data_IF_203485318950
#
_entry.id   IF_203485318950
#
_cell.length_a   1.000
_cell.length_b   1.000
_cell.length_c   1.000
_cell.angle_alpha   90.00
_cell.angle_beta   90.00
_cell.angle_gamma   90.00
#
_symmetry.space_group_name_H-M   'P 1'
#
loop_
_entity.id
_entity.type
_entity.pdbx_description
1 polymer ?
#
# COMPACT_ATOMS: atom_id res chain seq x y z
N UNK A 1 -18.36 -10.73 11.65
CA UNK A 1 -19.70 -10.48 11.45
C UNK A 1 -20.92 -10.16 11.67
N UNK A 2 -21.04 -8.79 11.30
CA UNK A 2 -22.50 -8.02 11.59
C UNK A 2 -23.81 -8.42 11.14
N UNK A 3 -23.84 -9.64 10.65
CA UNK A 3 -25.25 -9.83 10.45
C UNK A 3 -25.57 -9.43 9.40
N UNK A 4 -25.33 -8.36 8.97
CA UNK A 4 -25.63 -7.31 7.29
C UNK A 4 -25.33 -7.84 6.42
N UNK A 5 -26.50 -8.08 5.58
CA UNK A 5 -26.83 -8.29 3.63
C UNK A 5 -25.26 -7.85 3.25
N UNK A 6 -24.37 -8.77 2.42
CA UNK A 6 -23.84 -8.21 1.64
C UNK A 6 -24.19 -7.01 0.61
N UNK A 7 -25.05 -7.19 -0.13
CA UNK A 7 -25.32 -5.98 -0.53
C UNK A 7 -25.15 -4.65 0.32
N UNK A 8 -25.82 -4.44 1.29
CA UNK A 8 -26.16 -3.08 2.12
C UNK A 8 -24.52 -2.85 2.49
N UNK A 9 -23.96 -4.14 2.71
CA UNK A 9 -22.18 -4.11 3.36
C UNK A 9 -21.34 -3.32 2.09
N UNK A 10 -22.06 -3.62 0.74
CA UNK A 10 -21.13 -3.07 -0.27
C UNK A 10 -21.03 -1.89 -0.94
N UNK A 11 -22.83 -1.53 -0.69
CA UNK A 11 -23.41 0.30 -0.48
C UNK A 11 -22.65 1.00 0.95
N UNK A 12 -22.42 0.65 2.21
CA UNK A 12 -21.89 1.27 2.72
C UNK A 12 -20.24 1.72 2.38
N UNK A 13 -19.72 0.46 2.13
CA UNK A 13 -18.27 0.53 1.99
C UNK A 13 -18.33 1.26 0.63
N UNK A 14 -18.99 1.13 -0.67
CA UNK A 14 -18.97 2.08 -1.84
C UNK A 14 -18.85 3.78 -1.63
N UNK A 15 -19.89 3.95 -0.70
CA UNK A 15 -19.97 5.52 0.08
C UNK A 15 -18.95 5.63 1.22
N UNK A 16 -18.11 5.02 1.76
CA UNK A 16 -17.43 4.75 2.44
C UNK A 16 -15.65 5.23 1.91
N UNK A 17 -15.75 5.20 0.76
CA UNK A 17 -14.54 5.32 0.23
C UNK A 17 -14.37 6.63 -0.91
N UNK A 18 -13.56 7.78 -0.19
CA UNK A 18 -13.27 8.61 -0.55
C UNK A 18 -12.46 8.83 -2.41
N UNK A 19 -13.00 8.05 -3.20
CA UNK A 19 -12.24 7.31 -4.56
C UNK A 19 -13.65 7.10 -5.63
N UNK A 20 -14.02 7.84 -6.30
CA UNK A 20 -15.07 8.26 -7.30
C UNK A 20 -14.87 6.61 -8.03
N UNK A 21 -13.57 6.96 -8.55
CA UNK A 21 -13.60 5.23 -9.40
C UNK A 21 -13.84 4.11 -9.24
N UNK A 22 -13.15 4.28 -7.27
CA UNK A 22 -13.75 2.58 -6.67
C UNK A 22 -14.95 2.61 -6.47
N UNK A 23 -16.09 3.29 -6.08
CA UNK A 23 -17.03 3.46 -5.65
C UNK A 23 -17.89 3.37 -6.94
N UNK A 24 -17.79 3.72 -8.03
CA UNK A 24 -18.31 2.88 -8.78
C UNK A 24 -18.44 1.79 -9.40
N UNK A 25 -17.26 0.98 -9.38
CA UNK A 25 -16.92 -0.20 -9.34
C UNK A 25 -17.63 -1.60 -8.29
N UNK A 26 -17.12 -1.15 -6.92
CA UNK A 26 -18.05 -1.62 -5.89
C UNK A 26 -19.32 -1.52 -5.84
N UNK A 27 -20.19 -0.53 -6.61
CA UNK A 27 -21.85 -0.08 -6.77
C UNK A 27 -21.87 -1.28 -8.19
N UNK A 28 -20.80 -1.45 -9.08
CA UNK A 28 -21.26 -2.05 -10.48
C UNK A 28 -21.30 -3.67 -9.66
N UNK A 29 -20.36 -4.01 -8.94
CA UNK A 29 -20.14 -5.33 -8.41
C UNK A 29 -21.42 -5.85 -7.56
N UNK A 30 -21.84 -4.73 -6.48
CA UNK A 30 -23.08 -4.95 -6.10
C UNK A 30 -24.65 -4.83 -6.93
N UNK A 31 -24.55 -4.35 -7.85
CA UNK A 31 -25.62 -4.39 -8.72
C UNK A 31 -25.93 -5.69 -9.38
N UNK A 32 -24.08 -6.51 -10.04
CA UNK A 32 -24.53 -7.69 -10.70
C UNK A 32 -24.87 -8.73 -9.36
N UNK A 33 -24.43 -8.64 -8.39
CA UNK A 33 -24.69 -9.34 -7.34
C UNK A 33 -26.01 -9.93 -6.95
N UNK A 34 -27.19 -8.36 -7.16
CA UNK A 34 -28.46 -8.37 -6.68
C UNK A 34 -29.44 -8.70 -8.26
N UNK A 35 -28.57 -8.63 -9.20
CA UNK A 35 -29.28 -9.41 -10.58
C UNK A 35 -29.12 -11.07 -10.24
N UNK A 36 -28.20 -11.61 -9.38
CA UNK A 36 -27.70 -12.75 -9.62
C UNK A 36 -26.60 -13.39 -10.27
N UNK A 37 -25.95 -12.58 -10.47
CA UNK A 37 -24.28 -12.68 -11.23
C UNK A 37 -23.74 -13.50 -9.73
N UNK A 38 -22.85 -14.13 -9.97
CA UNK A 38 -21.53 -14.60 -8.55
C UNK A 38 -20.40 -13.28 -8.38
N UNK A 39 -20.40 -13.57 -6.77
CA UNK A 39 -19.40 -12.72 -6.43
C UNK A 39 -18.09 -12.40 -7.46
N UNK A 40 -17.83 -13.70 -7.43
CA UNK A 40 -16.30 -13.95 -8.61
C UNK A 40 -16.30 -13.21 -9.94
N UNK A 41 -17.33 -13.31 -10.25
CA UNK A 41 -17.53 -12.96 -11.57
C UNK A 41 -17.65 -11.31 -11.50
N UNK A 42 -18.46 -10.43 -10.87
CA UNK A 42 -18.37 -9.44 -10.50
C UNK A 42 -17.26 -8.84 -10.21
N UNK A 43 -16.70 -9.33 -9.28
CA UNK A 43 -15.69 -9.29 -8.36
C UNK A 43 -14.66 -9.23 -10.07
N UNK A 44 -14.57 -10.16 -10.47
CA UNK A 44 -13.29 -10.20 -11.75
C UNK A 44 -13.29 -8.71 -12.99
N UNK A 45 -14.74 -8.45 -13.09
CA UNK A 45 -15.07 -7.32 -14.11
C UNK A 45 -14.38 -6.20 -13.23
N UNK A 46 -14.41 -5.84 -12.00
CA UNK A 46 -13.95 -4.52 -11.66
C UNK A 46 -12.32 -5.02 -11.67
N UNK A 47 -11.52 -5.63 -12.29
CA UNK A 47 -10.12 -5.63 -12.00
C UNK A 47 -9.53 -5.14 -11.11
N UNK A 48 -10.51 -4.24 -9.62
CA UNK A 48 -9.76 -3.89 -8.69
C UNK A 48 -8.59 -5.22 -7.77
N UNK A 49 -9.11 -6.31 -7.82
CA UNK A 49 -8.63 -7.15 -7.10
C UNK A 49 -7.33 -8.17 -8.21
N UNK A 50 -6.51 -8.57 -7.46
CA UNK A 50 -5.34 -9.32 -7.76
C UNK A 50 -6.02 -10.79 -8.30
N UNK A 51 -5.14 -11.92 -8.89
CA UNK A 51 -5.07 -13.25 -9.06
C UNK A 51 -5.27 -13.41 -7.82
N UNK A 52 -4.61 -13.58 -6.78
CA UNK A 52 -4.67 -14.21 -5.29
C UNK A 52 -5.82 -14.36 -4.77
N UNK A 53 -6.26 -12.81 -5.18
CA UNK A 53 -7.53 -12.47 -4.01
C UNK A 53 -8.60 -13.18 -4.54
N UNK A 54 -8.50 -13.05 -6.24
CA UNK A 54 -9.71 -13.28 -7.14
C UNK A 54 -9.94 -15.35 -7.01
N UNK A 55 -8.61 -15.92 -6.81
CA UNK A 55 -8.69 -17.01 -6.27
C UNK A 55 -9.21 -17.88 -4.76
N UNK A 56 -9.13 -16.62 -4.13
CA UNK A 56 -9.98 -17.20 -2.89
C UNK A 56 -10.89 -16.53 -2.46
N UNK A 57 -11.87 -15.76 -3.11
CA UNK A 57 -12.88 -15.67 -3.83
C UNK A 57 -13.83 -16.61 -4.43
N UNK A 58 -13.10 -17.08 -5.40
CA UNK A 58 -13.78 -18.57 -6.21
C UNK A 58 -14.03 -19.77 -5.14
N UNK A 59 -12.92 -19.93 -4.44
CA UNK A 59 -12.60 -20.71 -3.53
C UNK A 59 -14.02 -20.90 -2.61
N UNK A 60 -14.18 -19.42 -2.21
CA UNK A 60 -15.20 -19.57 -0.35
C UNK A 60 -16.44 -19.43 -0.82
N UNK A 61 -16.74 -18.88 -2.98
CA UNK A 61 -18.08 -18.77 -3.55
C UNK A 61 -18.31 -20.20 -3.72
N UNK A 62 -17.20 -21.39 -4.33
CA UNK A 62 -17.87 -22.66 -4.41
C UNK A 62 -17.89 -23.75 -3.02
N UNK A 63 -17.47 -23.15 -2.07
CA UNK A 63 -17.58 -23.79 -0.82
C UNK A 63 -18.42 -23.12 0.37
N UNK A 64 -19.03 -22.56 -0.27
CA UNK A 64 -20.37 -21.74 0.44
C UNK A 64 -19.82 -21.10 1.56
N UNK A 65 -18.86 -20.65 1.51
CA UNK A 65 -17.81 -20.07 2.91
C UNK A 65 -17.20 -18.69 2.74
N UNK A 66 -18.21 -18.07 1.61
CA UNK A 66 -17.50 -16.64 1.35
C UNK A 66 -17.55 -15.57 2.21
N UNK A 67 -18.04 -15.43 3.36
CA UNK A 67 -17.74 -15.10 4.62
C UNK A 67 -16.63 -15.12 5.53
N UNK A 68 -16.01 -16.28 5.30
CA UNK A 68 -14.58 -16.59 5.94
C UNK A 68 -13.50 -16.29 4.91
N UNK A 69 -13.79 -16.42 3.43
CA UNK A 69 -12.61 -16.15 2.62
C UNK A 69 -12.54 -14.82 2.80
N UNK A 70 -13.31 -13.71 2.56
CA UNK A 70 -13.58 -12.56 2.56
C UNK A 70 -12.38 -11.83 4.15
N UNK A 71 -12.72 -12.45 4.95
CA UNK A 71 -11.75 -12.05 6.37
C UNK A 71 -10.17 -12.35 6.26
N UNK A 72 -10.22 -13.69 5.71
CA UNK A 72 -9.05 -14.32 5.36
C UNK A 72 -8.60 -13.16 4.02
N UNK A 73 -9.43 -12.35 3.41
CA UNK A 73 -8.53 -11.36 2.19
C UNK A 73 -8.55 -10.18 2.74
N UNK A 74 -9.41 -9.74 3.82
CA UNK A 74 -8.88 -8.41 4.58
C UNK A 74 -7.89 -9.00 5.35
N UNK A 75 -7.36 -9.80 5.87
CA UNK A 75 -6.27 -10.10 6.77
C UNK A 75 -4.90 -9.88 6.10
N UNK A 76 -4.92 -10.83 5.06
CA UNK A 76 -3.68 -10.85 3.91
C UNK A 76 -3.17 -9.53 3.23
N UNK A 77 -4.58 -8.45 2.96
CA UNK A 77 -4.22 -6.98 2.83
C UNK A 77 -3.97 -6.11 3.66
N UNK A 78 -4.70 -6.27 5.28
CA UNK A 78 -4.06 -5.63 6.01
C UNK A 78 -2.32 -5.74 6.71
N UNK A 79 -1.75 -7.51 6.47
CA UNK A 79 -0.62 -8.01 6.40
C UNK A 79 0.04 -7.30 5.50
N UNK A 80 -0.09 -6.98 3.96
CA UNK A 80 0.47 -6.87 2.55
C UNK A 80 1.11 -5.06 3.30
N UNK A 81 -0.12 -4.45 3.48
CA UNK A 81 0.11 -2.95 3.54
C UNK A 81 0.63 -2.87 4.84
N UNK A 82 0.97 -3.70 6.14
CA UNK A 82 1.65 -3.51 6.93
C UNK A 82 3.23 -3.75 6.85
N UNK A 83 3.32 -4.80 5.77
CA UNK A 83 4.86 -5.11 5.17
C UNK A 83 5.37 -4.23 4.37
N UNK A 84 4.53 -3.30 3.78
CA UNK A 84 4.98 -2.46 2.38
C UNK A 84 5.39 -1.01 3.73
N UNK A 85 4.44 -1.05 4.92
CA UNK A 85 4.78 0.51 5.40
C UNK A 85 6.44 0.02 5.99
N UNK A 86 6.20 -1.01 6.66
CA UNK A 86 8.03 -1.17 7.28
C UNK A 86 8.74 -1.17 6.57
N UNK A 87 8.75 -1.40 5.21
CA UNK A 87 9.61 -1.90 4.40
C UNK A 87 10.11 -0.08 3.89
N UNK A 88 9.13 -0.09 3.40
CA UNK A 88 9.29 2.19 2.92
C UNK A 88 10.34 2.67 4.12
N UNK A 89 9.84 2.40 5.49
CA UNK A 89 10.63 2.72 6.59
C UNK A 89 12.23 2.79 6.40
N UNK A 90 12.54 1.14 6.60
CA UNK A 90 13.34 0.02 6.28
C UNK A 90 14.85 1.39 5.61
N UNK A 91 13.27 1.53 4.27
CA UNK A 91 14.22 2.73 3.06
C UNK A 91 14.86 4.03 3.23
N UNK A 92 13.54 4.64 4.18
CA UNK A 92 13.94 6.06 4.19
C UNK A 92 15.26 6.17 5.39
N UNK A 93 16.08 5.05 6.27
CA UNK A 93 16.99 5.89 6.83
C UNK A 93 18.54 5.50 5.95
N UNK A 94 18.57 4.69 5.22
CA UNK A 94 19.91 5.06 4.67
C UNK A 94 19.83 6.02 3.79
N UNK A 95 18.65 6.48 3.05
CA UNK A 95 18.60 7.86 2.82
C UNK A 95 18.67 9.25 3.11
N UNK A 96 18.55 9.24 4.33
CA UNK A 96 18.44 10.25 5.23
C UNK A 96 20.25 10.18 5.70
N UNK A 97 20.76 8.94 6.00
CA UNK A 97 22.23 8.88 6.53
C UNK A 97 23.05 9.35 5.25
N UNK A 98 22.71 9.15 3.84
CA UNK A 98 23.79 9.36 2.94
C UNK A 98 23.14 11.04 2.46
N UNK A 99 22.12 11.62 3.09
CA UNK A 99 22.10 12.68 2.56
C UNK A 99 23.11 13.80 3.89
N UNK A 100 22.65 13.51 5.16
CA UNK A 100 23.95 14.30 5.95
C UNK A 100 25.31 13.85 5.79
N UNK A 101 25.16 12.56 5.47
CA UNK A 101 27.39 12.13 5.42
C UNK A 101 27.43 13.36 3.97
N UNK A 102 26.74 13.71 3.03
CA UNK A 102 27.26 13.97 2.26
C UNK A 102 27.49 15.97 2.79
N UNK A 103 26.34 16.18 3.79
CA UNK A 103 26.44 17.73 4.25
C UNK A 103 27.60 17.76 5.37
N UNK A 104 28.01 16.97 5.95
CA UNK A 104 28.87 16.44 6.54
C UNK A 104 30.28 16.94 5.75
N UNK A 105 30.45 15.78 4.74
CA UNK A 105 31.62 15.99 4.14
C UNK A 105 31.89 17.22 3.21
N UNK A 106 30.82 18.08 3.02
CA UNK A 106 31.08 19.61 1.95
C UNK A 106 31.42 20.33 3.37
N UNK A 107 30.74 21.03 4.41
CA UNK A 107 31.39 21.28 5.75
C UNK A 107 32.80 20.97 5.97
N UNK A 108 33.18 19.37 6.17
CA UNK A 108 34.20 19.28 6.34
C UNK A 108 35.51 20.06 5.44
N UNK A 109 35.02 19.85 3.95
CA UNK A 109 36.03 19.89 3.05
C UNK A 109 36.53 21.76 3.24
N UNK A 110 35.57 22.21 3.57
CA UNK A 110 34.89 23.93 3.16
C UNK A 110 36.17 24.45 4.51
N UNK A 111 35.97 23.83 5.26
CA UNK A 111 36.92 24.08 6.36
C UNK A 111 38.38 23.65 6.32
N UNK A 112 38.81 22.09 5.90
CA UNK A 112 40.19 21.50 5.88
C UNK A 112 40.60 21.99 4.77
N UNK A 113 40.44 22.59 3.79
CA UNK A 113 40.80 22.87 2.71
C UNK A 113 41.61 24.82 3.02
N UNK A 114 40.66 25.59 3.47
CA UNK A 114 41.55 26.85 3.88
C UNK A 114 42.71 26.91 5.22
N UNK A 115 42.30 25.55 5.60
CA UNK A 115 43.42 25.58 6.82
C UNK A 115 44.42 24.74 6.19
N UNK A 116 44.61 24.13 5.24
CA UNK A 116 45.95 23.36 4.62
C UNK A 116 46.91 24.57 4.01
N UNK A 117 45.75 25.52 3.42
CA UNK A 117 46.60 26.52 2.65
C UNK A 117 47.25 27.52 3.41
N UNK A 118 46.57 27.73 4.71
CA UNK A 118 47.07 28.79 5.12
C UNK A 118 48.19 28.25 6.11
N UNK A 119 48.77 26.55 6.74
CA UNK A 119 49.20 26.09 7.34
C UNK A 119 50.60 26.13 5.68
N UNK A 120 50.30 25.66 4.74
CA UNK A 120 51.11 25.73 3.41
C UNK A 120 52.18 27.26 3.46
N UNK A 121 51.46 28.50 3.93
CA UNK A 121 51.66 29.61 3.52
C UNK A 121 52.58 30.03 4.90
N UNK A 122 52.38 29.52 6.14
CA UNK A 122 52.82 29.50 7.44
C UNK A 122 54.47 29.08 7.19
N UNK A 123 54.49 28.00 6.88
CA UNK A 123 55.82 26.96 6.20
C UNK A 123 56.79 27.82 5.47
N UNK A 124 56.41 28.65 4.83
CA UNK A 124 57.50 29.33 3.64
C UNK A 124 58.40 30.57 4.13
N UNK A 125 58.32 30.97 5.04
CA UNK A 125 58.55 32.22 5.45
C UNK A 125 59.74 31.86 7.05
#
# INVERSE_FOLDING_TARGET
RAGVPLITALTVVARALDNDYVEQRILSMQNGIERGESITQTAAATGLFDALVMQMMAVGEETGSIDTLLAEVGEFYEAEVAYDIERLSARIEPILTVVIAIIVLVLALGVFLPMWSLSGVAIKN
#
